data_IF_239288888274
#
_entry.id   IF_239288888274
#
_cell.length_a   1.000
_cell.length_b   1.000
_cell.length_c   1.000
_cell.angle_alpha   90.00
_cell.angle_beta   90.00
_cell.angle_gamma   90.00
#
_symmetry.space_group_name_H-M   'P 1'
#
loop_
_entity.id
_entity.type
_entity.pdbx_description
1 polymer ?
#
# COMPACT_ATOMS: atom_id res chain seq x y z
N UNK A 1 0.64 -6.46 -15.76
CA UNK A 1 -0.01 -5.32 -14.91
C UNK A 1 -0.77 -5.88 -14.31
N UNK A 2 -1.46 -6.41 -12.66
CA UNK A 2 -2.67 -6.94 -12.53
C UNK A 2 -3.82 -5.60 -12.90
N UNK A 3 -4.80 -5.43 -13.10
CA UNK A 3 -5.37 -4.60 -13.05
C UNK A 3 -6.67 -4.60 -11.76
N UNK A 4 -6.86 -3.18 -11.14
CA UNK A 4 -7.31 -3.02 -9.89
C UNK A 4 -8.94 -4.07 -9.89
N UNK A 5 -9.25 -3.86 -11.14
CA UNK A 5 -11.09 -4.74 -11.27
C UNK A 5 -10.37 -5.91 -11.06
N UNK A 6 -9.62 -6.60 -11.66
CA UNK A 6 -9.40 -8.69 -11.57
C UNK A 6 -8.41 -8.66 -10.08
N UNK A 7 -8.05 -7.43 -9.85
CA UNK A 7 -7.73 -7.98 -8.41
C UNK A 7 -8.49 -8.62 -7.46
N UNK A 8 -9.30 -7.22 -7.44
CA UNK A 8 -11.06 -7.40 -6.52
C UNK A 8 -11.43 -8.59 -7.11
N UNK A 9 -11.73 -9.04 -8.03
CA UNK A 9 -12.32 -10.39 -8.12
C UNK A 9 -11.90 -11.32 -7.81
N UNK A 10 -10.55 -11.57 -8.46
CA UNK A 10 -9.99 -12.65 -7.73
C UNK A 10 -9.52 -13.08 -6.32
N UNK A 11 -9.66 -12.11 -5.58
CA UNK A 11 -9.82 -11.76 -4.18
C UNK A 11 -10.84 -12.28 -3.38
N UNK A 12 -11.98 -11.81 -4.10
CA UNK A 12 -13.63 -12.07 -4.18
C UNK A 12 -13.74 -13.82 -3.93
N UNK A 13 -13.20 -14.53 -4.84
CA UNK A 13 -13.09 -15.62 -6.16
C UNK A 13 -12.49 -16.82 -5.02
N UNK A 14 -11.64 -16.38 -3.83
CA UNK A 14 -10.55 -16.83 -3.20
C UNK A 14 -10.85 -16.94 -1.91
N UNK A 15 -11.99 -16.14 -1.95
CA UNK A 15 -12.60 -16.15 -0.13
C UNK A 15 -11.85 -14.95 0.65
N UNK A 16 -11.07 -14.04 0.48
CA UNK A 16 -11.10 -12.87 1.09
C UNK A 16 -12.23 -11.93 1.65
N UNK A 17 -12.45 -10.85 2.48
CA UNK A 17 -13.46 -9.97 2.66
C UNK A 17 -13.02 -8.55 1.92
N UNK A 18 -13.98 -8.77 0.82
CA UNK A 18 -14.00 -7.86 -0.53
C UNK A 18 -14.87 -6.78 -0.25
N UNK A 19 -14.97 -5.34 -0.05
CA UNK A 19 -15.38 -4.46 0.20
C UNK A 19 -16.44 -4.35 -1.33
N UNK A 20 -18.20 -4.25 -1.08
CA UNK A 20 -18.47 -3.48 -2.87
C UNK A 20 -17.92 -2.49 -3.71
N UNK A 21 -17.40 -3.63 -4.58
CA UNK A 21 -17.19 -2.73 -5.88
C UNK A 21 -18.03 -2.55 -7.06
N UNK A 22 -17.65 -2.15 -7.93
CA UNK A 22 -17.82 -1.91 -9.63
C UNK A 22 -16.81 -1.13 -10.57
N UNK A 23 -16.43 -2.31 -11.48
CA UNK A 23 -15.63 -1.43 -12.72
C UNK A 23 -16.68 -0.55 -13.48
N UNK A 24 -16.02 0.51 -13.59
CA UNK A 24 -16.72 1.79 -14.30
C UNK A 24 -15.69 2.09 -15.64
N UNK A 25 -16.76 1.56 -16.84
CA UNK A 25 -15.74 1.58 -18.02
C UNK A 25 -16.98 2.69 -19.27
N UNK A 26 -18.24 2.89 -18.71
CA UNK A 26 -19.04 3.71 -19.39
C UNK A 26 -19.82 4.24 -18.47
N UNK A 27 -21.11 4.75 -18.97
CA UNK A 27 -22.72 5.69 -18.39
C UNK A 27 -23.01 4.65 -17.37
N UNK A 28 -23.46 3.53 -18.24
CA UNK A 28 -24.07 1.69 -17.66
C UNK A 28 -23.56 1.60 -16.64
N UNK A 29 -22.33 0.97 -16.69
CA UNK A 29 -21.64 0.71 -15.34
C UNK A 29 -21.36 1.56 -14.32
N UNK A 30 -21.31 2.61 -14.77
CA UNK A 30 -21.36 4.21 -13.63
C UNK A 30 -23.00 4.43 -12.93
N UNK A 31 -24.05 4.23 -13.87
CA UNK A 31 -25.14 3.92 -13.09
C UNK A 31 -25.63 3.31 -12.00
N UNK A 32 -25.35 1.87 -12.18
CA UNK A 32 -25.15 0.48 -11.68
C UNK A 32 -24.12 0.71 -10.24
N UNK A 33 -23.01 1.64 -10.34
CA UNK A 33 -22.47 1.86 -9.40
C UNK A 33 -23.13 2.93 -8.55
N UNK A 34 -23.64 3.77 -8.48
CA UNK A 34 -24.20 4.74 -8.16
C UNK A 34 -25.43 4.49 -7.07
N UNK A 35 -26.22 3.02 -7.74
CA UNK A 35 -27.55 2.30 -7.17
C UNK A 35 -27.06 1.05 -6.72
N UNK A 36 -25.56 0.84 -6.44
CA UNK A 36 -25.38 -0.74 -5.49
C UNK A 36 -24.39 -0.45 -4.83
N UNK A 37 -23.18 0.39 -4.85
CA UNK A 37 -22.93 1.02 -3.79
C UNK A 37 -22.67 1.65 -2.71
N UNK A 38 -22.62 1.68 -1.62
CA UNK A 38 -23.19 1.89 -0.40
C UNK A 38 -22.21 3.27 0.19
N UNK A 39 -22.66 4.04 0.56
CA UNK A 39 -21.83 5.41 0.67
C UNK A 39 -21.17 5.74 2.49
N UNK A 40 -20.07 6.02 2.55
CA UNK A 40 -19.06 6.47 1.79
C UNK A 40 -18.43 5.86 0.72
N UNK A 41 -17.85 5.92 0.02
CA UNK A 41 -17.56 5.41 -1.55
C UNK A 41 -15.70 5.34 -1.87
N UNK A 42 -14.85 4.84 -2.21
CA UNK A 42 -14.15 5.04 -2.86
C UNK A 42 -13.60 5.14 -4.45
N UNK A 43 -13.60 6.09 -5.23
CA UNK A 43 -12.92 5.82 -6.58
C UNK A 43 -11.53 6.08 -6.83
N UNK A 44 -11.13 4.91 -7.55
CA UNK A 44 -9.99 4.30 -7.77
C UNK A 44 -9.99 4.25 -9.50
N UNK A 45 -8.89 5.35 -9.79
CA UNK A 45 -8.87 5.68 -11.03
C UNK A 45 -7.63 4.48 -11.65
N UNK A 46 -8.31 3.72 -13.07
CA UNK A 46 -7.04 2.98 -13.72
C UNK A 46 -5.96 3.46 -14.30
N UNK A 47 -4.54 3.52 -13.73
CA UNK A 47 -3.36 4.20 -14.10
C UNK A 47 -2.88 4.29 -15.56
N UNK A 48 -2.65 2.74 -15.89
CA UNK A 48 -2.21 2.19 -16.67
C UNK A 48 -2.95 3.33 -18.63
N UNK A 49 -4.46 2.97 -18.21
CA UNK A 49 -4.69 3.92 -19.25
C UNK A 49 -5.08 5.61 -19.35
N UNK A 50 -4.88 6.28 -17.82
CA UNK A 50 -5.24 7.57 -17.79
C UNK A 50 -3.73 8.17 -17.37
N UNK A 51 -2.45 8.30 -18.26
CA UNK A 51 -1.09 8.52 -18.35
C UNK A 51 -1.41 9.70 -18.06
N UNK A 52 -1.64 10.24 -16.33
CA UNK A 52 -1.05 11.52 -15.79
C UNK A 52 -2.63 12.35 -15.65
N UNK A 53 -3.53 12.17 -16.17
CA UNK A 53 -4.87 12.92 -16.66
C UNK A 53 -5.95 13.74 -15.76
N UNK A 54 -5.41 12.52 -14.42
CA UNK A 54 -5.64 12.42 -13.40
C UNK A 54 -5.42 12.44 -12.25
N UNK A 55 -5.44 13.85 -11.46
CA UNK A 55 -4.52 14.08 -10.14
C UNK A 55 -4.54 13.55 -8.83
N UNK A 56 -5.12 12.76 -9.09
CA UNK A 56 -5.40 11.13 -7.65
C UNK A 56 -5.41 10.15 -7.68
N UNK A 57 -4.90 9.52 -6.55
CA UNK A 57 -4.71 7.75 -6.50
C UNK A 57 -6.14 7.34 -6.11
N UNK A 58 -6.59 7.96 -5.40
CA UNK A 58 -7.56 7.67 -4.74
C UNK A 58 -8.68 8.37 -3.98
N UNK A 59 -10.13 9.16 -3.98
CA UNK A 59 -11.03 10.03 -4.37
C UNK A 59 -12.24 9.29 -3.26
N UNK A 60 -12.29 10.00 -1.65
CA UNK A 60 -13.64 9.61 -0.66
C UNK A 60 -14.79 10.53 -1.43
N UNK A 61 -15.55 9.46 -1.60
CA UNK A 61 -17.00 10.33 -1.91
C UNK A 61 -18.25 9.85 -0.49
N UNK A 62 -18.29 10.91 0.25
CA UNK A 62 -19.33 10.59 1.02
C UNK A 62 -21.03 10.68 0.88
N UNK A 63 -21.25 11.13 -0.54
CA UNK A 63 -22.72 11.17 -1.13
C UNK A 63 -23.02 11.09 -2.30
N UNK A 64 -23.85 10.90 -2.77
CA UNK A 64 -24.30 10.74 -4.59
C UNK A 64 -23.61 12.03 -4.96
N UNK A 65 -23.92 13.32 -4.76
CA UNK A 65 -23.35 14.07 -5.35
C UNK A 65 -21.74 14.05 -5.63
N UNK A 66 -21.24 14.10 -4.57
CA UNK A 66 -19.76 13.69 -4.39
C UNK A 66 -19.38 12.47 -6.05
N UNK A 67 -19.97 11.48 -5.69
CA UNK A 67 -19.54 10.30 -6.47
C UNK A 67 -20.03 10.48 -7.99
N UNK A 68 -21.47 11.57 -8.12
CA UNK A 68 -21.71 11.62 -9.66
C UNK A 68 -20.83 12.62 -10.18
N UNK A 69 -20.36 13.68 -9.67
CA UNK A 69 -19.54 14.54 -10.09
C UNK A 69 -17.90 14.02 -10.25
N UNK A 70 -17.93 13.31 -9.66
CA UNK A 70 -15.99 12.68 -9.28
C UNK A 70 -16.62 11.61 -11.05
N UNK A 71 -17.12 10.93 -10.98
CA UNK A 71 -17.86 9.64 -12.26
C UNK A 71 -17.38 10.53 -13.58
N UNK A 72 -18.28 11.32 -13.62
CA UNK A 72 -18.54 12.31 -14.50
C UNK A 72 -17.47 13.05 -15.42
N UNK A 73 -16.29 13.68 -14.69
CA UNK A 73 -14.87 14.03 -14.57
C UNK A 73 -14.71 12.82 -14.76
N UNK A 74 -14.67 11.92 -14.70
CA UNK A 74 -13.59 10.60 -15.05
C UNK A 74 -13.94 9.94 -16.92
N UNK A 75 -15.73 10.01 -16.66
CA UNK A 75 -15.72 9.48 -17.82
C UNK A 75 -15.84 10.51 -19.04
N UNK A 76 -16.16 11.72 -18.57
CA UNK A 76 -15.61 12.77 -19.78
C UNK A 76 -13.67 12.96 -20.15
N UNK A 77 -13.15 12.00 -19.23
CA UNK A 77 -11.31 11.71 -19.50
C UNK A 77 -11.15 10.41 -20.44
N UNK A 78 -12.21 9.89 -20.82
CA UNK A 78 -12.21 8.34 -21.35
C UNK A 78 -11.45 7.57 -20.29
N UNK A 79 -11.43 7.86 -18.83
CA UNK A 79 -10.96 7.39 -17.74
C UNK A 79 -11.64 6.29 -17.06
N UNK A 80 -11.15 4.86 -16.93
CA UNK A 80 -11.71 4.26 -16.62
C UNK A 80 -11.74 3.61 -14.65
N UNK A 81 -12.23 3.56 -14.20
CA UNK A 81 -12.15 3.54 -12.59
C UNK A 81 -13.17 2.22 -12.00
N UNK A 82 -12.49 2.69 -10.91
CA UNK A 82 -13.26 1.76 -9.56
C UNK A 82 -14.41 2.07 -8.87
N UNK A 83 -15.07 2.32 -8.72
CA UNK A 83 -16.17 2.34 -7.24
C UNK A 83 -16.51 1.41 -5.85
N UNK A 84 -15.34 1.73 -5.06
CA UNK A 84 -15.88 0.50 -3.87
C UNK A 84 -16.34 1.43 -2.35
N UNK A 85 -16.83 0.70 -2.13
CA UNK A 85 -17.28 0.83 -0.56
C UNK A 85 -16.36 1.31 0.29
N UNK A 86 -16.33 2.49 1.12
CA UNK A 86 -15.23 2.85 1.77
C UNK A 86 -14.87 2.03 3.22
N UNK A 87 -14.06 1.83 3.60
CA UNK A 87 -13.59 1.02 4.86
C UNK A 87 -13.57 1.98 6.09
N UNK A 88 -14.45 2.47 6.74
CA UNK A 88 -13.94 3.47 7.70
C UNK A 88 -12.79 3.14 8.58
N UNK A 89 -12.33 3.84 9.45
CA UNK A 89 -11.03 4.10 10.31
C UNK A 89 -9.70 4.80 9.58
N UNK A 90 -9.14 4.64 10.41
CA UNK A 90 -8.25 5.45 10.58
C UNK A 90 -6.70 4.69 9.30
N UNK A 91 -5.37 5.48 9.20
CA UNK A 91 -4.46 4.73 9.05
C UNK A 91 -3.99 3.54 9.90
N UNK A 92 -3.93 3.81 10.95
CA UNK A 92 -3.58 2.45 11.98
C UNK A 92 -4.57 1.28 11.74
N UNK A 93 -5.65 1.53 11.06
CA UNK A 93 -6.55 -0.08 10.50
C UNK A 93 -6.37 -0.23 9.34
N UNK A 94 -4.59 0.41 8.48
CA UNK A 94 -4.28 -0.55 7.24
C UNK A 94 -3.08 -1.71 7.45
N UNK A 95 -3.19 -2.95 7.95
CA UNK A 95 -2.62 -4.15 7.23
C UNK A 95 -2.36 -4.45 6.45
N UNK A 96 -0.39 -5.09 6.14
CA UNK A 96 0.25 -4.89 5.17
C UNK A 96 0.76 -6.79 5.63
N UNK A 97 1.05 -7.01 4.06
CA UNK A 97 1.24 -8.58 4.06
C UNK A 97 2.63 -8.43 3.15
N UNK A 98 3.57 -8.43 3.44
CA UNK A 98 5.05 -7.95 2.54
C UNK A 98 5.15 -9.59 2.10
N UNK A 99 5.12 -10.55 0.78
CA UNK A 99 5.71 -11.51 1.25
C UNK A 99 6.96 -12.18 -0.91
N UNK A 100 6.97 -13.06 -0.35
CA UNK A 100 7.87 -13.87 -1.49
C UNK A 100 7.62 -15.83 -1.66
N UNK A 101 7.18 -15.96 -2.66
CA UNK A 101 6.65 -17.61 -2.42
C UNK A 101 7.48 -18.10 -3.76
N UNK A 102 8.32 -19.14 -3.16
CA UNK A 102 9.63 -19.89 -3.94
C UNK A 102 9.03 -20.16 -5.35
N UNK A 103 9.95 -20.17 -6.18
CA UNK A 103 9.84 -20.77 -7.78
C UNK A 103 8.80 -22.29 -8.34
N UNK A 104 9.57 -22.74 -7.19
CA UNK A 104 8.75 -24.15 -6.95
C UNK A 104 6.94 -23.98 -6.45
N UNK A 105 6.81 -22.84 -5.65
CA UNK A 105 5.30 -22.98 -5.09
C UNK A 105 5.41 -23.39 -3.97
N UNK A 106 6.28 -23.91 -3.29
CA UNK A 106 5.82 -24.85 -1.76
C UNK A 106 6.22 -23.67 -1.18
N UNK A 107 6.92 -22.71 -0.24
CA UNK A 107 7.24 -21.87 0.10
C UNK A 107 6.78 -20.35 0.33
N UNK A 108 6.27 -20.19 1.50
CA UNK A 108 5.94 -18.56 1.82
C UNK A 108 6.49 -17.89 2.58
N UNK A 109 7.45 -17.17 2.34
CA UNK A 109 8.21 -16.05 3.47
C UNK A 109 7.37 -15.10 3.60
N UNK A 110 7.02 -13.82 4.80
CA UNK A 110 6.29 -12.62 4.90
C UNK A 110 6.29 -12.18 5.78
N UNK A 111 6.23 -11.07 6.15
CA UNK A 111 6.01 -10.12 7.21
C UNK A 111 4.74 -9.55 6.94
N UNK A 112 4.54 -9.34 8.76
CA UNK A 112 2.94 -8.86 8.74
C UNK A 112 3.09 -7.36 9.09
N UNK A 113 2.61 -6.57 8.67
CA UNK A 113 2.60 -4.97 9.31
C UNK A 113 1.77 -3.86 9.43
N UNK A 114 1.94 -2.86 9.71
CA UNK A 114 0.36 -1.97 10.14
C UNK A 114 1.02 -0.74 9.65
N UNK A 115 0.39 0.05 9.29
CA UNK A 115 0.48 1.41 8.72
C UNK A 115 0.07 2.23 10.36
N UNK A 116 1.77 3.09 10.36
CA UNK A 116 0.97 4.15 11.25
C UNK A 116 0.44 5.92 10.91
N UNK A 117 1.16 5.90 9.59
CA UNK A 117 0.43 7.38 9.05
C UNK A 117 0.37 7.06 7.43
N UNK A 118 -0.28 8.06 6.96
CA UNK A 118 -0.65 8.03 5.11
C UNK A 118 0.00 9.24 4.98
N UNK A 119 0.49 9.63 3.71
CA UNK A 119 0.51 10.85 3.46
C UNK A 119 -0.64 10.75 1.60
N UNK A 120 -1.18 12.01 1.87
CA UNK A 120 -1.67 12.24 2.55
C UNK A 120 -2.93 10.70 3.69
N UNK A 121 -3.83 11.79 4.61
CA UNK A 121 -4.31 11.18 5.48
C UNK A 121 -5.26 9.81 4.81
N UNK A 122 -5.65 9.12 5.52
CA UNK A 122 -6.71 7.88 4.43
C UNK A 122 -6.82 7.72 3.10
N UNK A 123 -5.83 8.56 2.72
CA UNK A 123 -6.11 8.42 1.26
C UNK A 123 -4.73 8.05 0.33
N UNK A 124 -3.25 8.20 0.98
CA UNK A 124 -2.25 8.14 0.57
C UNK A 124 -1.31 7.36 0.49
N UNK A 125 0.26 6.84 0.73
CA UNK A 125 1.06 6.12 0.88
C UNK A 125 1.62 6.24 2.16
N UNK A 126 2.53 4.71 2.40
CA UNK A 126 2.30 4.97 4.10
C UNK A 126 3.58 5.94 4.11
N UNK A 127 3.59 6.87 5.31
CA UNK A 127 4.89 8.17 5.84
C UNK A 127 5.39 7.55 7.05
N UNK A 128 4.80 6.06 7.72
CA UNK A 128 5.35 5.52 8.81
C UNK A 128 4.25 4.34 9.07
N UNK A 129 5.08 3.06 9.12
CA UNK A 129 4.84 1.84 9.60
C UNK A 129 5.39 1.42 10.51
N UNK A 130 5.01 -0.29 10.61
CA UNK A 130 5.56 -0.82 12.00
C UNK A 130 5.44 -2.78 11.37
N UNK A 131 6.48 -3.10 11.71
CA UNK A 131 6.29 -4.59 11.25
C UNK A 131 5.92 -5.04 12.68
N UNK A 132 4.82 -6.09 12.95
CA UNK A 132 3.96 -6.60 13.83
C UNK A 132 3.51 -7.50 13.39
N UNK A 133 3.97 -8.56 14.54
CA UNK A 133 3.52 -10.11 14.19
C UNK A 133 1.71 -10.30 14.72
N UNK A 134 1.04 -11.24 13.52
CA UNK A 134 -0.16 -11.08 13.12
C UNK A 134 0.09 -12.47 12.28
N UNK A 135 -0.50 -13.52 12.98
CA UNK A 135 -0.18 -14.89 12.66
C UNK A 135 -1.99 -14.98 12.07
N UNK A 136 -2.99 -14.26 12.15
CA UNK A 136 -3.98 -14.44 11.64
C UNK A 136 -4.15 -13.98 10.46
N UNK A 137 -3.27 -12.59 9.65
CA UNK A 137 -3.45 -12.04 9.04
C UNK A 137 -2.30 -12.98 7.90
N UNK A 138 -1.20 -13.51 8.66
CA UNK A 138 -0.24 -14.02 7.60
C UNK A 138 -0.70 -15.34 7.09
N UNK A 139 -1.63 -15.92 7.98
CA UNK A 139 -2.94 -17.58 7.53
C UNK A 139 -3.69 -16.74 6.20
N UNK A 140 -4.26 -15.40 6.87
CA UNK A 140 -5.52 -15.37 5.38
C UNK A 140 -4.52 -15.20 4.29
N UNK A 141 -3.70 -14.51 4.33
CA UNK A 141 -2.47 -14.15 3.06
C UNK A 141 -1.99 -15.46 2.16
N UNK A 142 -1.23 -16.40 2.96
CA UNK A 142 -0.80 -17.54 2.47
C UNK A 142 -1.72 -18.25 2.17
N UNK A 143 -3.28 -18.54 2.71
CA UNK A 143 -4.23 -19.28 1.97
C UNK A 143 -4.75 -18.80 0.86
N UNK A 144 -4.59 -17.25 0.80
CA UNK A 144 -5.05 -16.79 -1.16
C UNK A 144 -4.27 -16.66 -1.31
N UNK A 145 -2.56 -16.98 -1.40
CA UNK A 145 -1.67 -16.71 -2.03
C UNK A 145 -1.65 -18.35 -2.67
N UNK A 146 -1.49 -19.05 -2.06
CA UNK A 146 -1.73 -20.25 -2.12
C UNK A 146 -2.77 -20.59 -3.37
N UNK A 147 -4.44 -20.47 -3.38
CA UNK A 147 -5.20 -20.72 -3.50
C UNK A 147 -5.01 -20.03 -5.24
N UNK A 148 -4.60 -19.00 -5.67
CA UNK A 148 -4.24 -18.02 -6.93
C UNK A 148 -3.32 -18.54 -7.60
N UNK A 149 -2.18 -19.58 -6.93
CA UNK A 149 -0.98 -20.15 -7.26
C UNK A 149 -0.01 -19.04 -8.05
N UNK A 150 -0.06 -18.18 -7.15
CA UNK A 150 1.33 -16.73 -7.03
C UNK A 150 2.22 -17.18 -7.30
N UNK A 151 3.44 -16.71 -7.47
CA UNK A 151 4.60 -16.92 -7.47
C UNK A 151 5.52 -15.81 -7.55
N UNK A 152 6.40 -15.40 -6.76
CA UNK A 152 7.52 -14.39 -6.89
C UNK A 152 6.83 -13.14 -5.44
N UNK A 153 7.35 -12.08 -5.68
CA UNK A 153 7.02 -11.08 -4.51
C UNK A 153 5.92 -10.20 -4.60
N UNK A 154 4.99 -10.17 -3.74
CA UNK A 154 3.93 -9.42 -3.29
C UNK A 154 3.89 -8.46 -2.49
N UNK A 155 2.88 -7.70 -2.24
CA UNK A 155 2.30 -6.91 -1.17
C UNK A 155 0.63 -7.42 -0.98
N UNK A 156 -0.08 -7.75 -0.22
CA UNK A 156 -1.42 -7.44 0.09
C UNK A 156 -1.47 -6.37 1.26
N UNK A 157 -2.70 -5.38 0.96
CA UNK A 157 -3.07 -4.63 1.45
C UNK A 157 -4.50 -4.47 1.84
N UNK A 158 -4.75 -4.65 3.57
CA UNK A 158 -6.31 -4.76 4.17
C UNK A 158 -6.30 -3.64 4.63
N UNK A 159 -7.56 -3.22 5.24
CA UNK A 159 -8.06 -2.95 6.35
C UNK A 159 -9.38 -3.48 7.46
N UNK A 160 -8.87 -3.42 8.70
CA UNK A 160 -9.18 -3.92 9.69
C UNK A 160 -10.69 -3.34 9.58
N UNK A 161 -11.82 -4.06 9.93
CA UNK A 161 -13.18 -3.57 10.04
C UNK A 161 -13.72 -4.59 11.27
N UNK A 162 -13.77 -3.99 12.74
CA UNK A 162 -14.25 -5.37 13.85
C UNK A 162 -13.16 -6.31 13.60
N UNK A 163 -13.45 -7.72 13.52
CA UNK A 163 -12.57 -8.69 13.74
C UNK A 163 -12.28 -8.96 11.67
N UNK A 164 -12.57 -8.09 10.78
CA UNK A 164 -12.62 -8.74 9.51
C UNK A 164 -10.91 -7.81 9.31
N UNK A 165 -10.46 -8.96 8.09
CA UNK A 165 -9.37 -8.03 7.22
C UNK A 165 -9.90 -8.18 6.20
N UNK A 166 -10.30 -6.58 5.69
CA UNK A 166 -10.63 -6.36 4.66
C UNK A 166 -9.97 -6.02 3.50
N UNK A 167 -9.98 -6.79 1.82
CA UNK A 167 -8.81 -6.30 0.89
C UNK A 167 -9.32 -4.94 0.62
N UNK A 168 -7.84 -4.96 0.15
CA UNK A 168 -7.58 -3.27 -0.15
C UNK A 168 -7.16 -3.37 -1.59
N UNK A 169 -6.06 -3.72 -1.78
CA UNK A 169 -5.48 -4.12 -2.91
C UNK A 169 -3.94 -4.89 -2.90
N UNK A 170 -3.64 -5.62 -3.50
CA UNK A 170 -2.47 -6.56 -3.95
C UNK A 170 -1.69 -5.88 -5.30
N UNK A 171 -0.11 -5.99 -4.58
CA UNK A 171 0.78 -5.79 -5.98
C UNK A 171 1.12 -7.35 -6.27
N UNK A 172 2.07 -6.75 -7.37
CA UNK A 172 2.80 -8.05 -7.96
C UNK A 172 4.51 -7.59 -7.96
N UNK A 173 4.48 -7.03 -6.69
CA UNK A 173 6.23 -6.56 -6.98
C UNK A 173 6.51 -6.26 -5.62
N UNK A 174 7.76 -6.25 -5.36
CA UNK A 174 8.10 -5.27 -3.86
C UNK A 174 7.59 -3.95 -3.49
N UNK A 175 7.02 -3.79 -2.10
CA UNK A 175 6.65 -2.63 -1.74
C UNK A 175 7.71 -1.79 -1.68
N UNK A 176 7.81 -0.38 -1.61
CA UNK A 176 8.66 0.40 -1.28
C UNK A 176 9.13 0.66 0.00
N UNK A 177 8.12 0.32 0.62
CA UNK A 177 8.61 0.02 2.63
C UNK A 177 8.95 -1.93 2.42
N UNK A 178 9.34 -2.55 1.84
CA UNK A 178 9.26 -4.10 2.13
C UNK A 178 10.96 -3.86 2.66
N UNK A 179 11.93 -2.97 2.76
CA UNK A 179 12.93 -2.77 3.86
C UNK A 179 12.55 -2.99 5.24
N UNK A 180 11.03 -2.28 5.58
CA UNK A 180 10.85 -3.25 6.80
C UNK A 180 10.73 -4.22 7.38
N UNK A 181 10.57 -5.54 5.72
CA UNK A 181 10.74 -6.65 6.62
C UNK A 181 12.11 -7.00 6.93
N UNK A 182 13.15 -6.62 6.04
CA UNK A 182 14.57 -7.02 6.42
C UNK A 182 14.81 -6.64 8.19
N UNK A 183 14.62 -5.32 8.19
CA UNK A 183 14.62 -4.82 9.62
C UNK A 183 13.86 -5.56 10.52
N UNK A 184 12.74 -6.41 10.26
CA UNK A 184 11.92 -6.95 11.44
C UNK A 184 12.70 -8.44 11.36
N UNK A 185 13.96 -8.71 10.50
CA UNK A 185 14.85 -10.14 10.58
C UNK A 185 14.19 -11.06 9.30
N UNK A 186 12.93 -10.29 8.14
CA UNK A 186 12.41 -11.62 7.13
C UNK A 186 12.98 -10.96 5.98
N UNK A 187 14.10 -11.07 5.13
CA UNK A 187 15.51 -10.29 4.12
C UNK A 187 14.49 -10.96 2.84
N UNK A 188 13.15 -10.47 2.48
CA UNK A 188 12.45 -10.89 1.42
C UNK A 188 13.36 -10.86 0.15
N UNK A 189 14.25 -10.03 0.14
CA UNK A 189 14.67 -9.68 -1.14
C UNK A 189 16.03 -10.78 -1.13
N UNK A 190 16.74 -11.01 -0.22
CA UNK A 190 17.73 -11.65 0.19
C UNK A 190 17.04 -13.28 -0.06
N UNK A 191 15.70 -13.48 0.53
CA UNK A 191 15.27 -14.73 0.16
C UNK A 191 14.78 -15.18 -1.78
N UNK A 192 14.21 -14.00 -1.96
CA UNK A 192 14.22 -13.89 -3.42
C UNK A 192 15.35 -14.41 -4.60
N UNK A 193 16.55 -13.73 -3.93
CA UNK A 193 17.75 -13.60 -4.85
C UNK A 193 17.94 -15.08 -4.54
N UNK A 194 17.76 -15.55 -3.39
CA UNK A 194 18.69 -16.94 -3.36
C UNK A 194 17.67 -17.91 -3.93
N UNK A 195 16.46 -18.30 -3.90
CA UNK A 195 15.36 -18.76 -4.57
C UNK A 195 15.85 -18.71 -6.51
N UNK A 196 16.08 -17.57 -6.58
CA UNK A 196 15.98 -17.42 -8.03
C UNK A 196 17.73 -17.81 -8.45
N UNK A 197 18.76 -17.80 -7.68
CA UNK A 197 19.56 -18.14 -8.04
C UNK A 197 20.23 -19.87 -7.59
N UNK A 198 19.44 -20.49 -7.18
CA UNK A 198 19.46 -21.86 -6.72
C UNK A 198 20.58 -21.85 -5.62
N UNK A 199 20.52 -20.80 -4.72
CA UNK A 199 21.25 -21.05 -3.69
C UNK A 199 20.18 -21.15 -2.56
N UNK A 200 20.79 -22.00 -1.08
CA UNK A 200 20.10 -22.15 -0.13
C UNK A 200 20.51 -20.54 0.92
N UNK A 201 19.11 -19.65 1.43
CA UNK A 201 19.22 -18.50 1.93
C UNK A 201 19.46 -18.71 3.48
N UNK A 202 20.20 -19.62 4.07
CA UNK A 202 20.25 -20.03 5.30
C UNK A 202 19.40 -20.46 5.95
N UNK A 203 19.53 -20.64 7.30
CA UNK A 203 18.82 -22.02 8.44
C UNK A 203 17.36 -20.28 8.17
N UNK A 204 16.47 -20.73 7.59
CA UNK A 204 14.74 -20.11 7.83
C UNK A 204 13.89 -21.44 9.11
N UNK A 205 14.27 -21.84 9.49
CA UNK A 205 13.08 -22.75 10.21
C UNK A 205 12.81 -21.85 11.55
N UNK A 206 13.43 -20.90 11.90
CA UNK A 206 13.39 -20.07 13.13
C UNK A 206 13.17 -18.43 12.99
N UNK A 207 12.43 -18.13 11.45
CA UNK A 207 12.35 -16.51 10.71
C UNK A 207 11.28 -16.33 12.38
N UNK A 208 11.83 -15.22 13.03
CA UNK A 208 11.27 -14.37 14.11
C UNK A 208 10.85 -13.16 13.96
N UNK A 209 10.02 -12.97 13.24
CA UNK A 209 9.30 -11.67 13.04
C UNK A 209 9.43 -10.35 13.88
N UNK A 210 11.01 -9.68 14.06
CA UNK A 210 10.85 -8.40 15.44
C UNK A 210 9.79 -7.50 14.79
N UNK A 211 9.50 -6.59 16.26
CA UNK A 211 9.16 -5.41 16.27
C UNK A 211 10.12 -4.41 15.48
N UNK A 212 9.56 -3.79 13.95
CA UNK A 212 10.88 -3.01 13.42
C UNK A 212 9.91 -1.85 13.02
N UNK A 213 10.53 -0.14 12.70
CA UNK A 213 9.57 0.66 12.12
C UNK A 213 9.84 0.74 10.81
N UNK A 214 9.48 1.47 10.27
CA UNK A 214 9.96 2.44 8.37
C UNK A 214 9.33 3.74 8.81
N UNK A 215 10.10 4.78 8.22
CA UNK A 215 9.72 6.44 8.15
C UNK A 215 10.04 6.36 6.67
N UNK A 216 9.24 7.22 6.01
CA UNK A 216 9.49 7.87 5.12
C UNK A 216 9.72 9.58 5.18
N UNK A 217 10.89 9.81 5.06
CA UNK A 217 11.84 11.27 5.72
C UNK A 217 10.26 12.63 5.05
N UNK A 218 10.34 12.74 3.80
CA UNK A 218 9.82 13.54 2.83
C UNK A 218 7.91 13.66 3.21
N UNK A 219 7.26 12.00 3.27
CA UNK A 219 5.76 11.92 3.38
C UNK A 219 5.68 12.89 4.94
N UNK A 220 6.71 12.74 5.82
CA UNK A 220 6.58 12.92 7.51
C UNK A 220 6.81 14.74 7.08
N UNK A 221 7.59 15.16 6.72
CA UNK A 221 7.78 16.63 6.24
C UNK A 221 6.45 17.27 5.94
N UNK A 222 5.85 16.72 4.67
CA UNK A 222 4.65 16.78 4.27
C UNK A 222 3.53 16.53 5.75
N UNK A 223 3.50 16.42 6.38
CA UNK A 223 2.69 15.50 7.32
C UNK A 223 2.53 16.48 8.43
N UNK A 224 3.89 17.21 8.92
CA UNK A 224 4.33 18.00 9.57
C UNK A 224 3.93 19.28 9.12
N UNK A 225 3.66 19.71 7.75
CA UNK A 225 3.47 21.19 7.37
C UNK A 225 2.08 21.55 6.73
N UNK A 226 1.57 20.61 6.53
CA UNK A 226 0.02 20.87 6.02
C UNK A 226 -0.94 20.07 7.21
N UNK A 227 -0.60 19.33 8.16
CA UNK A 227 -1.62 19.24 9.61
C UNK A 227 -1.94 20.54 10.59
N UNK A 228 -2.88 20.33 10.84
CA UNK A 228 -3.27 21.35 12.12
C UNK A 228 -2.45 20.99 13.58
N UNK A 229 -2.22 19.79 13.47
CA UNK A 229 -1.16 19.15 14.69
C UNK A 229 0.71 19.17 14.22
N UNK A 230 1.27 20.05 13.47
CA UNK A 230 2.52 19.85 13.18
C UNK A 230 3.66 19.49 14.81
N UNK A 231 4.06 19.89 15.85
CA UNK A 231 4.55 19.49 16.55
C UNK A 231 3.79 17.81 17.43
N UNK A 232 2.71 17.36 17.21
CA UNK A 232 2.47 16.11 17.32
C UNK A 232 3.40 15.37 16.20
N UNK A 233 3.12 15.42 15.13
CA UNK A 233 3.86 14.79 14.28
C UNK A 233 5.37 14.74 14.00
N UNK A 234 5.80 15.91 14.25
CA UNK A 234 7.56 16.20 14.64
C UNK A 234 7.59 15.28 15.87
N UNK A 235 6.98 15.64 17.12
CA UNK A 235 7.99 14.42 18.53
C UNK A 235 7.29 12.96 18.07
N UNK A 236 6.87 12.28 17.23
CA UNK A 236 6.58 11.03 16.69
C UNK A 236 7.16 11.04 15.74
N UNK A 237 7.83 11.51 15.12
CA UNK A 237 9.24 11.37 13.68
C UNK A 237 10.39 11.43 14.78
N UNK A 238 10.73 12.36 15.78
CA UNK A 238 11.97 11.73 16.83
C UNK A 238 11.50 10.55 17.39
N UNK A 239 10.61 10.14 18.13
CA UNK A 239 9.90 9.18 18.80
C UNK A 239 10.67 7.92 18.09
N UNK A 240 10.29 7.52 16.72
CA UNK A 240 10.32 6.55 15.87
C UNK A 240 11.73 6.32 15.14
N UNK A 241 12.07 7.87 15.01
CA UNK A 241 13.68 7.70 14.80
C UNK A 241 14.79 6.86 16.08
N UNK A 242 14.32 7.36 17.22
CA UNK A 242 15.32 6.49 17.99
C UNK A 242 14.86 5.29 18.48
N UNK A 243 13.76 4.29 17.49
CA UNK A 243 13.80 3.18 17.90
C UNK A 243 15.06 2.43 17.30
N UNK A 244 15.62 1.21 18.42
CA UNK A 244 16.13 0.65 17.98
C UNK A 244 16.50 -0.52 16.23
N UNK A 245 15.17 -0.34 15.91
CA UNK A 245 15.07 -1.11 15.07
C UNK A 245 14.23 0.07 13.51
N UNK A 246 14.87 0.79 12.95
CA UNK A 246 14.41 1.88 12.50
C UNK A 246 15.06 2.00 10.93
N UNK A 247 14.22 1.84 10.03
CA UNK A 247 14.67 1.96 8.38
C UNK A 247 13.97 2.91 7.99
N UNK A 248 14.71 4.05 7.03
CA UNK A 248 14.11 5.37 6.57
C UNK A 248 14.18 4.81 5.14
N UNK A 249 13.41 5.79 4.18
CA UNK A 249 13.15 5.52 2.92
C UNK A 249 13.86 5.37 1.96
N UNK A 250 15.14 6.83 2.36
CA UNK A 250 16.23 6.99 1.27
C UNK A 250 17.17 7.00 2.08
N UNK A 251 17.08 8.00 3.93
CA UNK A 251 18.60 8.25 4.27
C UNK A 251 19.08 6.33 4.47
N UNK A 252 20.56 6.73 4.54
CA UNK A 252 21.80 5.78 5.00
C UNK A 252 22.83 5.94 5.23
N UNK A 253 23.06 5.73 6.61
CA UNK A 253 24.89 6.67 6.84
C UNK A 253 25.68 6.21 5.70
N UNK A 254 25.74 4.88 5.34
CA UNK A 254 27.07 4.30 4.32
C UNK A 254 26.53 4.68 2.80
N UNK A 255 25.82 5.16 2.79
CA UNK A 255 25.33 5.92 1.04
C UNK A 255 24.36 7.29 1.06
N UNK A 256 24.81 8.35 1.84
CA UNK A 256 23.86 9.49 1.99
C UNK A 256 23.61 10.35 1.09
N UNK A 257 24.14 9.94 -0.23
CA UNK A 257 23.83 10.79 -1.39
C UNK A 257 22.69 10.69 -2.48
N UNK A 258 21.96 9.35 -2.19
CA UNK A 258 20.54 9.60 -2.64
C UNK A 258 19.81 10.31 -1.76
N UNK A 259 19.77 10.54 -0.93
CA UNK A 259 18.79 11.25 -0.11
C UNK A 259 18.96 12.70 -0.08
N UNK A 260 20.27 13.25 -0.16
CA UNK A 260 20.30 14.52 -0.70
C UNK A 260 20.20 14.81 -2.04
N UNK A 261 20.39 14.25 -2.99
CA UNK A 261 19.40 14.11 -4.51
C UNK A 261 18.01 14.16 -4.22
N UNK A 262 17.16 13.17 -3.50
CA UNK A 262 15.71 13.34 -3.54
C UNK A 262 15.34 14.79 -2.57
N UNK A 263 16.18 15.45 -1.43
CA UNK A 263 15.55 16.87 -1.38
C UNK A 263 16.03 17.65 -2.34
N UNK A 264 17.16 18.19 -2.51
CA UNK A 264 17.32 18.96 -3.99
C UNK A 264 16.19 18.64 -4.67
N UNK A 265 16.10 17.84 -5.18
CA UNK A 265 14.58 17.77 -6.34
C UNK A 265 13.51 18.33 -5.70
N UNK A 266 13.35 17.73 -4.54
CA UNK A 266 12.06 18.17 -4.14
C UNK A 266 11.72 19.51 -3.64
N UNK A 267 12.90 20.29 -3.41
CA UNK A 267 13.04 21.89 -3.30
C UNK A 267 13.56 22.68 -4.62
N UNK A 268 13.74 22.42 -5.44
CA UNK A 268 13.44 22.52 -6.82
C UNK A 268 12.21 22.31 -8.09
N UNK A 269 11.75 21.31 -7.76
CA UNK A 269 9.92 21.14 -7.95
C UNK A 269 9.34 22.13 -7.26
N UNK A 270 9.71 22.36 -6.39
CA UNK A 270 8.93 23.52 -5.11
C UNK A 270 8.55 25.10 -5.85
N UNK A 271 9.90 24.91 -6.30
CA UNK A 271 10.08 26.57 -6.65
C UNK A 271 10.05 26.54 -8.22
N UNK A 272 9.37 25.37 -9.50
CA UNK A 272 9.41 25.87 -10.71
C UNK A 272 10.62 25.74 -11.76
N UNK A 273 11.64 24.92 -11.09
CA UNK A 273 13.32 25.07 -11.51
C UNK A 273 13.80 24.40 -12.26
N UNK A 274 12.35 23.27 -11.94
CA UNK A 274 12.61 21.74 -13.35
C UNK A 274 12.17 21.50 -14.18
N UNK A 275 12.80 22.32 -15.51
CA UNK A 275 12.88 22.09 -16.68
C UNK A 275 13.80 21.12 -17.03
N UNK A 276 13.20 20.18 -18.34
CA UNK A 276 14.12 19.23 -18.60
C UNK A 276 13.99 17.76 -17.84
#
# INVERSE_FOLDING_TARGET
MIDKSRANRCATENGLDVPPFKYVKDLNSFNTAMSSIPYPCIVKPVWWKNRGEVGFKTRICSNFKELEATGYELLNKNSFFLVQQYIKGSDSDVYTYMFYRTRDGKNIYGCTGRKIRQMPPNQGIMASGMAEDNPRLKEISDNFIRKIDYRGFGGIEFKKQGEKYCFIEMSVRPEGFSPLATEAGIDLSWIGYCDMVGISPGNLSNLKQNKAYWLAGLEYIHLIKYSKKPFKYLLEAIFLSMQRHVRFSVWSTSDPMPWFKVLLYTFFKKIGITNR
#
